data_IF_230498959251
#
_entry.id   IF_230498959251
#
_cell.length_a   1.000
_cell.length_b   1.000
_cell.length_c   1.000
_cell.angle_alpha   90.00
_cell.angle_beta   90.00
_cell.angle_gamma   90.00
#
_symmetry.space_group_name_H-M   'P 1'
#
loop_
_entity.id
_entity.type
_entity.pdbx_description
1 polymer ?
#
# COMPACT_ATOMS: atom_id res chain seq x y z
N UNK A 1 21.52 1.81 26.22
CA UNK A 1 21.33 3.12 25.58
C UNK A 1 20.34 3.75 26.33
N UNK A 2 19.38 3.02 26.84
CA UNK A 2 18.65 3.72 27.42
C UNK A 2 18.53 4.48 28.65
N UNK A 3 19.86 4.48 29.50
CA UNK A 3 20.13 4.97 30.46
C UNK A 3 20.96 6.38 29.73
N UNK A 4 21.66 6.09 28.74
CA UNK A 4 22.39 7.52 28.49
C UNK A 4 21.65 8.59 27.67
N UNK A 5 20.51 7.76 27.20
CA UNK A 5 19.21 8.62 26.01
C UNK A 5 18.83 9.56 27.76
N UNK A 6 18.29 8.61 28.57
CA UNK A 6 17.47 9.64 29.24
C UNK A 6 18.21 10.72 29.92
N UNK A 7 19.63 10.78 30.41
CA UNK A 7 20.74 11.93 31.15
C UNK A 7 20.80 12.64 30.03
N UNK A 8 20.83 12.31 28.81
CA UNK A 8 20.75 13.04 27.75
C UNK A 8 19.62 14.42 27.77
N UNK A 9 18.51 14.19 27.77
CA UNK A 9 17.13 14.20 27.98
C UNK A 9 16.90 14.81 29.34
N UNK A 10 17.25 14.40 30.37
CA UNK A 10 16.99 15.05 31.46
C UNK A 10 18.24 16.06 31.56
N UNK A 11 19.61 16.54 30.80
CA UNK A 11 19.90 17.50 30.67
C UNK A 11 19.57 18.67 30.14
N UNK A 12 19.02 17.90 28.99
CA UNK A 12 18.61 19.09 28.05
C UNK A 12 17.20 19.90 28.11
N UNK A 13 16.28 18.99 29.28
CA UNK A 13 15.38 19.33 29.70
C UNK A 13 16.04 20.34 31.11
N UNK A 14 16.67 20.60 31.67
CA UNK A 14 17.07 21.63 32.48
C UNK A 14 17.76 22.63 31.69
N UNK A 15 18.48 22.76 30.84
CA UNK A 15 19.03 23.58 30.49
C UNK A 15 17.94 24.72 30.04
N UNK A 16 17.19 24.23 29.35
CA UNK A 16 15.77 24.48 28.60
C UNK A 16 15.15 25.50 30.18
N UNK A 17 14.45 24.42 30.96
CA UNK A 17 13.99 25.36 32.02
C UNK A 17 15.32 26.74 32.57
N UNK A 18 16.22 26.55 32.50
CA UNK A 18 17.36 27.68 32.60
C UNK A 18 17.24 28.52 31.96
N UNK A 19 16.82 28.60 30.67
CA UNK A 19 16.73 29.87 29.53
C UNK A 19 14.97 29.73 29.49
N UNK A 20 14.48 29.37 30.74
CA UNK A 20 12.51 29.81 30.81
C UNK A 20 12.20 29.31 28.88
N UNK A 21 12.40 28.75 27.88
CA UNK A 21 11.68 28.34 27.04
C UNK A 21 11.47 26.69 27.09
N UNK A 22 9.93 27.04 26.82
CA UNK A 22 9.38 25.50 26.56
C UNK A 22 9.63 24.81 25.98
N UNK A 23 10.43 23.58 26.38
CA UNK A 23 10.42 22.45 25.42
C UNK A 23 9.83 22.11 24.74
N UNK A 24 9.16 22.42 23.69
CA UNK A 24 8.33 21.44 22.56
C UNK A 24 8.82 20.40 22.04
N UNK A 25 8.80 19.35 22.66
CA UNK A 25 9.43 18.14 21.98
C UNK A 25 8.59 18.30 20.71
N UNK A 26 9.42 17.37 19.35
CA UNK A 26 9.62 17.74 18.08
C UNK A 26 8.64 17.40 17.82
N UNK A 27 7.33 18.09 17.01
CA UNK A 27 6.22 17.71 16.08
C UNK A 27 5.06 16.92 16.28
N UNK A 28 4.20 17.54 17.20
CA UNK A 28 2.85 17.31 17.72
C UNK A 28 2.59 17.51 15.91
N UNK A 29 2.18 16.83 15.03
CA UNK A 29 1.08 17.46 14.05
C UNK A 29 0.34 18.60 14.85
N UNK A 30 0.36 20.08 14.76
CA UNK A 30 -0.21 20.79 15.62
C UNK A 30 -1.86 20.86 15.29
N UNK A 31 -2.48 19.61 14.15
CA UNK A 31 -3.50 19.24 13.96
C UNK A 31 -3.86 18.20 13.62
N UNK A 32 -4.77 16.93 14.94
CA UNK A 32 -5.06 15.84 14.81
C UNK A 32 -6.09 15.66 13.10
N UNK A 33 -6.10 14.26 12.62
CA UNK A 33 -6.36 14.11 11.03
C UNK A 33 -8.34 14.72 10.86
N UNK A 34 -8.63 14.99 11.73
CA UNK A 34 -10.28 15.01 12.22
C UNK A 34 -10.23 16.70 11.73
N UNK A 35 -9.09 17.48 12.91
CA UNK A 35 -9.11 18.60 12.53
C UNK A 35 -8.84 19.26 11.49
N UNK A 36 -8.09 18.01 10.58
CA UNK A 36 -7.37 18.94 9.05
C UNK A 36 -8.13 18.09 8.14
N UNK A 37 -9.21 17.48 8.83
CA UNK A 37 -10.42 16.98 7.66
C UNK A 37 -11.72 18.29 7.66
N UNK A 38 -11.46 18.73 9.12
CA UNK A 38 -12.32 20.05 9.19
C UNK A 38 -11.91 21.02 8.36
N UNK A 39 -10.81 20.78 8.04
CA UNK A 39 -10.18 22.84 8.00
C UNK A 39 -9.98 22.65 6.12
N UNK A 40 -10.16 21.14 5.58
CA UNK A 40 -10.79 21.11 4.37
C UNK A 40 -11.69 21.32 4.02
N UNK A 41 -13.02 20.82 4.64
CA UNK A 41 -14.27 20.94 4.29
C UNK A 41 -14.69 22.77 4.96
N UNK A 42 -13.76 23.49 5.79
CA UNK A 42 -14.10 24.91 5.92
C UNK A 42 -13.27 25.27 4.85
N UNK A 43 -12.28 25.45 4.57
CA UNK A 43 -11.93 25.73 3.28
C UNK A 43 -12.57 25.76 1.95
N UNK A 44 -13.30 24.56 1.73
CA UNK A 44 -14.31 24.62 0.42
C UNK A 44 -15.20 25.56 0.78
N UNK A 45 -16.12 25.75 1.95
CA UNK A 45 -17.07 26.00 1.86
C UNK A 45 -17.10 27.93 1.73
N UNK A 46 -15.64 28.15 2.03
CA UNK A 46 -15.87 29.50 2.56
C UNK A 46 -14.73 29.95 0.71
N UNK A 47 -14.97 28.55 -0.36
CA UNK A 47 -14.58 29.44 -1.35
C UNK A 47 -13.35 29.05 -1.99
N UNK A 48 -12.21 28.57 -0.59
CA UNK A 48 -10.57 28.83 -0.95
C UNK A 48 -9.93 28.08 -1.83
N UNK A 49 -10.81 27.07 -1.80
CA UNK A 49 -10.71 25.50 -2.40
C UNK A 49 -11.53 25.06 -3.50
N UNK A 50 -11.55 25.24 -4.77
CA UNK A 50 -12.66 24.61 -5.70
C UNK A 50 -12.94 23.29 -5.43
N UNK A 51 -14.07 22.69 -5.66
CA UNK A 51 -14.94 21.89 -5.07
C UNK A 51 -14.08 20.41 -5.68
N UNK A 52 -13.35 20.38 -6.65
CA UNK A 52 -12.79 18.97 -7.06
C UNK A 52 -11.42 19.32 -6.09
N UNK A 53 -10.70 19.99 -5.79
CA UNK A 53 -9.77 20.05 -4.76
C UNK A 53 -9.75 19.91 -3.22
N UNK A 54 -11.14 20.10 -2.77
CA UNK A 54 -11.47 19.68 -1.55
C UNK A 54 -11.78 18.57 -1.42
N UNK A 55 -12.26 17.77 -2.39
CA UNK A 55 -12.86 16.62 -2.33
C UNK A 55 -11.54 15.49 -2.88
N UNK A 56 -10.45 15.63 -3.19
CA UNK A 56 -9.21 14.86 -3.67
C UNK A 56 -8.47 15.21 -2.28
N UNK A 57 -8.52 15.97 -1.33
CA UNK A 57 -7.98 16.16 -0.17
C UNK A 57 -8.31 15.56 0.88
N UNK A 58 -10.07 15.89 0.91
CA UNK A 58 -10.50 14.87 1.82
C UNK A 58 -10.29 13.35 1.94
N UNK A 59 -10.29 13.04 0.30
CA UNK A 59 -10.28 11.03 0.21
C UNK A 59 -8.70 11.03 0.51
N UNK A 60 -7.37 11.87 0.25
CA UNK A 60 -6.57 11.72 0.36
C UNK A 60 -6.00 11.63 1.97
N UNK A 61 -6.41 12.29 2.61
CA UNK A 61 -7.16 12.65 4.28
C UNK A 61 -7.39 11.22 4.69
N UNK A 62 -8.83 10.25 4.13
CA UNK A 62 -9.17 9.22 4.47
C UNK A 62 -8.86 7.52 4.23
N UNK A 63 -7.58 8.48 3.47
CA UNK A 63 -6.77 6.75 3.24
C UNK A 63 -6.22 6.49 4.22
N UNK A 64 -5.89 7.68 4.91
CA UNK A 64 -5.13 7.40 6.34
C UNK A 64 -5.17 6.61 7.64
N UNK A 65 -6.85 6.51 7.13
CA UNK A 65 -8.01 5.74 7.99
C UNK A 65 -8.72 4.16 7.71
N UNK A 66 -8.83 4.21 6.13
CA UNK A 66 -9.04 3.45 5.70
C UNK A 66 -8.57 2.01 5.70
N UNK A 67 -8.84 1.03 6.35
CA UNK A 67 -8.25 -0.23 6.12
C UNK A 67 -8.22 -0.78 4.52
N UNK A 68 -6.84 -1.99 4.39
CA UNK A 68 -6.97 -2.21 3.18
C UNK A 68 -8.04 -3.14 2.69
N UNK A 69 -8.42 -3.98 3.92
CA UNK A 69 -9.82 -5.49 3.98
C UNK A 69 -10.65 -4.66 3.08
N UNK A 70 -11.37 -3.68 3.03
CA UNK A 70 -12.49 -2.88 2.40
C UNK A 70 -12.54 -2.56 0.90
N UNK A 71 -10.71 -2.98 0.46
CA UNK A 71 -10.27 -2.85 -0.78
C UNK A 71 -9.80 -3.89 -1.55
N UNK A 72 -9.27 -4.72 -0.63
CA UNK A 72 -8.73 -6.47 -0.76
C UNK A 72 -9.51 -7.39 -1.94
N UNK A 73 -9.25 -7.63 -2.94
CA UNK A 73 -9.38 -8.93 -3.58
C UNK A 73 -9.28 -10.18 -2.89
N UNK A 74 -10.55 -10.92 -2.32
CA UNK A 74 -10.42 -12.36 -1.46
C UNK A 74 -9.41 -13.10 -2.12
N UNK A 75 -8.90 -14.22 -1.24
CA UNK A 75 -7.63 -14.85 -1.81
C UNK A 75 -8.37 -15.85 -2.64
N UNK A 76 -9.86 -16.09 -2.55
CA UNK A 76 -10.56 -17.50 -3.45
C UNK A 76 -10.81 -16.59 -5.17
N UNK A 77 -10.45 -15.53 -5.22
CA UNK A 77 -10.86 -14.85 -6.46
C UNK A 77 -9.71 -14.09 -6.87
N UNK A 78 -8.54 -14.89 -6.66
CA UNK A 78 -7.21 -14.40 -7.20
C UNK A 78 -7.18 -14.80 -8.09
N UNK A 79 -7.10 -14.50 -9.09
CA UNK A 79 -6.18 -15.72 -10.23
C UNK A 79 -4.77 -15.81 -10.33
N UNK A 80 -4.24 -16.85 -9.69
CA UNK A 80 -2.27 -17.30 -9.27
C UNK A 80 -1.46 -17.93 -10.13
N UNK A 81 -0.79 -17.62 -10.84
CA UNK A 81 0.33 -18.70 -11.72
C UNK A 81 0.76 -19.40 -10.72
N UNK A 82 1.03 -20.65 -11.15
CA UNK A 82 1.83 -21.58 -10.12
C UNK A 82 3.56 -21.75 -10.39
N UNK A 83 3.79 -21.74 -9.55
CA UNK A 83 5.71 -22.32 -10.07
C UNK A 83 5.84 -23.52 -11.21
N UNK A 84 6.78 -23.38 -12.12
CA UNK A 84 6.16 -24.21 -13.12
C UNK A 84 5.60 -23.54 -14.49
N UNK A 85 4.68 -22.09 -14.47
CA UNK A 85 4.04 -21.52 -16.08
C UNK A 85 5.43 -21.41 -16.24
N UNK A 86 4.89 -21.41 -17.76
CA UNK A 86 5.61 -21.44 -19.21
C UNK A 86 5.26 -19.84 -19.47
N UNK A 87 6.05 -18.87 -20.31
CA UNK A 87 5.85 -17.72 -20.97
C UNK A 87 4.46 -18.08 -21.92
N UNK A 88 4.52 -18.88 -22.40
CA UNK A 88 2.89 -19.18 -23.11
C UNK A 88 1.85 -19.51 -22.44
N UNK A 89 2.01 -19.84 -21.56
CA UNK A 89 1.23 -20.30 -20.10
C UNK A 89 0.19 -19.20 -19.60
N UNK A 90 1.61 -18.24 -19.35
CA UNK A 90 1.30 -16.63 -18.51
C UNK A 90 0.46 -15.69 -19.67
N UNK A 91 0.70 -15.40 -20.73
CA UNK A 91 -0.02 -14.97 -21.83
C UNK A 91 -1.27 -15.46 -21.95
N UNK A 92 -1.78 -16.98 -22.15
CA UNK A 92 -2.46 -17.44 -22.28
C UNK A 92 -3.23 -17.08 -21.22
N UNK A 93 -3.10 -16.80 -19.87
CA UNK A 93 -3.94 -16.94 -18.52
C UNK A 93 -4.25 -15.22 -18.83
N UNK A 94 -3.18 -14.52 -18.83
CA UNK A 94 -3.48 -13.13 -19.49
C UNK A 94 -4.57 -12.65 -20.26
N UNK A 95 -4.59 -13.05 -21.44
CA UNK A 95 -5.82 -13.06 -22.65
C UNK A 95 -7.19 -13.76 -22.01
N UNK A 96 -6.72 -14.86 -21.67
CA UNK A 96 -8.27 -15.54 -20.66
C UNK A 96 -9.19 -14.59 -19.92
N UNK A 97 -8.18 -13.62 -18.72
CA UNK A 97 -8.67 -13.63 -17.68
C UNK A 97 -8.78 -11.94 -17.74
N UNK A 98 -7.82 -10.93 -18.26
CA UNK A 98 -7.81 -9.51 -18.39
C UNK A 98 -6.56 -9.29 -17.50
N UNK A 99 -6.37 -9.88 -16.58
CA UNK A 99 -4.98 -9.43 -15.66
C UNK A 99 -3.74 -10.10 -16.38
N UNK A 100 -3.10 -8.53 -16.40
CA UNK A 100 -1.96 -8.22 -16.36
C UNK A 100 -0.72 -8.98 -15.23
N UNK A 101 -0.79 -8.55 -14.21
CA UNK A 101 -0.17 -9.52 -12.93
C UNK A 101 -0.75 -10.74 -12.16
N UNK A 102 0.40 -11.56 -11.84
CA UNK A 102 -0.21 -12.95 -11.62
C UNK A 102 0.58 -13.04 -10.44
N UNK A 103 -0.31 -13.19 -9.18
CA UNK A 103 0.62 -13.53 -7.74
C UNK A 103 1.17 -15.63 -8.22
N UNK A 104 2.40 -15.60 -8.24
CA UNK A 104 2.92 -17.09 -8.12
C UNK A 104 2.86 -17.78 -6.99
N UNK A 105 2.02 -18.97 -7.17
CA UNK A 105 2.26 -19.83 -5.40
C UNK A 105 2.92 -21.07 -6.11
N UNK A 106 3.74 -21.35 -4.79
CA UNK A 106 3.89 -22.98 -5.05
C UNK A 106 3.05 -23.65 -4.39
N UNK A 107 3.44 -25.06 -4.28
CA UNK A 107 2.20 -26.46 -3.97
C UNK A 107 1.39 -26.48 -2.45
N UNK A 108 2.31 -25.51 -1.72
CA UNK A 108 1.00 -24.92 -0.32
C UNK A 108 0.69 -23.80 -0.43
N UNK A 109 0.50 -23.01 -1.83
CA UNK A 109 -0.20 -22.24 -1.83
C UNK A 109 0.09 -20.89 -1.21
N UNK A 110 1.73 -20.55 -1.16
CA UNK A 110 2.55 -19.47 -0.34
C UNK A 110 2.82 -18.82 -1.39
N UNK A 111 2.53 -17.73 -1.66
CA UNK A 111 2.90 -16.29 -2.55
C UNK A 111 4.27 -16.51 -2.19
N UNK A 112 5.23 -16.64 -3.86
CA UNK A 112 6.60 -16.23 -3.72
C UNK A 112 6.59 -15.07 -4.03
N UNK A 113 6.00 -14.59 -4.99
CA UNK A 113 6.21 -13.28 -6.18
C UNK A 113 4.70 -13.09 -7.25
N UNK A 114 5.19 -11.98 -7.64
CA UNK A 114 4.48 -12.07 -8.66
C UNK A 114 5.02 -12.30 -10.45
N UNK A 115 4.12 -12.54 -11.73
CA UNK A 115 4.66 -12.23 -12.90
C UNK A 115 3.65 -11.59 -13.33
N UNK A 116 4.70 -10.90 -14.36
CA UNK A 116 3.85 -9.76 -15.10
C UNK A 116 3.60 -10.39 -16.28
N UNK A 117 2.90 -10.14 -17.63
CA UNK A 117 2.70 -10.48 -18.26
C UNK A 117 3.59 -10.58 -19.94
N UNK A 118 4.30 -9.02 -19.42
CA UNK A 118 4.78 -8.04 -19.93
C UNK A 118 6.48 -9.29 -19.97
N UNK A 119 6.96 -9.71 -18.82
CA UNK A 119 8.00 -10.72 -18.48
C UNK A 119 7.94 -11.81 -19.69
N UNK A 120 6.72 -12.10 -19.85
CA UNK A 120 6.69 -13.15 -20.95
C UNK A 120 7.38 -12.66 -22.53
N UNK A 121 7.07 -11.54 -22.72
CA UNK A 121 7.32 -11.12 -24.13
C UNK A 121 9.41 -10.90 -24.43
N UNK A 122 10.20 -11.63 -23.39
CA UNK A 122 11.12 -11.07 -23.58
C UNK A 122 12.17 -11.79 -23.30
N UNK A 123 11.40 -13.20 -23.02
CA UNK A 123 11.37 -14.89 -22.34
C UNK A 123 11.65 -15.69 -23.79
N UNK A 124 13.16 -16.71 -23.75
CA UNK A 124 13.13 -17.26 -24.88
C UNK A 124 13.98 -18.44 -23.88
N UNK A 125 13.44 -20.28 -24.15
CA UNK A 125 12.41 -20.69 -24.87
C UNK A 125 11.36 -19.99 -24.12
N UNK A 126 10.30 -20.50 -25.36
CA UNK A 126 8.67 -19.59 -24.39
C UNK A 126 7.89 -21.42 -24.20
N UNK A 127 8.41 -22.05 -23.75
CA UNK A 127 7.92 -23.53 -23.48
C UNK A 127 8.56 -23.69 -22.27
N UNK A 128 9.34 -23.43 -21.61
CA UNK A 128 10.26 -23.37 -20.54
C UNK A 128 9.76 -22.49 -19.41
N UNK A 129 9.70 -23.24 -18.21
CA UNK A 129 9.48 -22.12 -16.77
C UNK A 129 10.00 -21.11 -16.38
N UNK A 130 9.32 -20.04 -16.06
CA UNK A 130 9.80 -18.52 -15.72
C UNK A 130 11.12 -19.08 -14.65
N UNK A 131 12.20 -19.16 -14.65
CA UNK A 131 12.98 -19.10 -13.19
C UNK A 131 12.91 -18.10 -11.88
N UNK A 132 12.74 -18.84 -10.69
CA UNK A 132 12.16 -18.29 -9.71
C UNK A 132 12.74 -16.96 -9.40
N UNK A 133 13.74 -16.39 -9.94
CA UNK A 133 14.50 -15.53 -9.65
C UNK A 133 13.77 -14.07 -10.87
N UNK A 134 12.80 -14.58 -11.82
CA UNK A 134 12.03 -13.31 -12.39
C UNK A 134 10.81 -13.05 -12.00
N UNK A 135 10.35 -14.04 -10.48
CA UNK A 135 9.13 -13.86 -9.78
C UNK A 135 9.66 -11.90 -9.21
N UNK A 136 8.76 -11.31 -9.21
CA UNK A 136 8.61 -9.87 -8.73
C UNK A 136 8.20 -9.58 -7.89
N UNK A 137 8.60 -9.01 -6.30
CA UNK A 137 8.37 -8.62 -5.47
C UNK A 137 6.92 -8.88 -4.93
N UNK A 138 6.28 -8.89 -4.04
CA UNK A 138 4.95 -8.56 -3.35
C UNK A 138 5.07 -8.14 -2.00
N UNK A 139 4.81 -7.32 -1.79
CA UNK A 139 4.38 -6.24 -0.16
C UNK A 139 3.81 -7.23 0.53
N UNK A 140 3.86 -7.54 1.74
CA UNK A 140 2.79 -7.82 2.84
C UNK A 140 2.28 -6.99 3.50
N UNK A 141 1.02 -6.74 3.86
CA UNK A 141 0.28 -6.09 4.88
C UNK A 141 -0.83 -6.64 5.84
N UNK A 142 -1.22 -6.35 6.68
CA UNK A 142 -1.80 -6.58 7.53
C UNK A 142 -3.21 -5.91 7.04
N UNK A 143 -4.44 -6.84 7.15
CA UNK A 143 -6.18 -6.14 6.57
C UNK A 143 -6.01 -5.22 7.76
N UNK A 144 -5.70 -4.64 8.47
CA UNK A 144 -6.36 -3.34 9.19
C UNK A 144 -5.27 -2.16 9.10
N UNK A 145 -3.97 -2.52 8.21
CA UNK A 145 -3.39 -1.67 7.57
C UNK A 145 -4.06 -0.38 6.45
N UNK A 146 -3.75 1.12 7.49
CA UNK A 146 -4.71 2.16 6.52
C UNK A 146 -4.15 1.89 5.03
N UNK A 147 -4.20 2.32 4.26
CA UNK A 147 -4.54 2.56 2.59
C UNK A 147 -3.55 3.00 2.23
N UNK A 148 -2.78 4.39 3.18
CA UNK A 148 -1.85 4.85 2.87
C UNK A 148 0.06 4.73 2.94
N UNK A 149 -0.30 3.87 4.48
CA UNK A 149 0.74 2.74 4.70
C UNK A 149 0.91 1.39 3.88
N UNK A 150 -0.47 0.87 3.03
CA UNK A 150 -0.26 0.28 2.09
C UNK A 150 0.11 0.58 0.88
N UNK A 151 0.57 1.84 0.40
CA UNK A 151 0.91 2.68 -0.96
C UNK A 151 2.14 2.63 -0.67
N UNK A 152 2.46 3.06 0.62
CA UNK A 152 3.93 3.57 0.97
C UNK A 152 4.32 2.51 1.26
N UNK A 153 4.16 0.92 1.70
CA UNK A 153 4.94 -0.28 1.68
C UNK A 153 5.36 -0.62 0.05
N UNK A 154 4.47 -0.61 -0.89
CA UNK A 154 4.04 -0.93 -2.41
C UNK A 154 5.41 -0.19 -3.30
N UNK A 155 5.32 1.14 -2.76
CA UNK A 155 6.05 2.16 -3.07
C UNK A 155 7.86 1.52 -2.46
N UNK A 156 7.91 1.83 -1.55
CA UNK A 156 9.16 1.33 -1.06
C UNK A 156 9.53 0.41 -1.57
N UNK A 157 8.74 -0.74 -1.86
CA UNK A 157 9.26 -2.08 -2.28
C UNK A 157 9.18 -2.54 -3.87
N UNK A 158 8.96 -1.11 -4.28
CA UNK A 158 8.56 -0.73 -5.65
C UNK A 158 7.73 -2.21 -6.44
N UNK A 159 7.10 -2.49 -6.22
CA UNK A 159 5.81 -3.74 -6.73
C UNK A 159 4.39 -2.79 -6.30
N UNK A 160 3.52 -3.24 -7.33
CA UNK A 160 2.16 -3.04 -7.71
C UNK A 160 1.23 -3.45 -6.82
N UNK A 161 1.82 -5.14 -6.54
CA UNK A 161 0.78 -5.50 -5.70
C UNK A 161 1.41 -5.70 -4.01
N UNK A 162 0.21 -6.10 -3.35
CA UNK A 162 0.66 -6.55 -1.72
C UNK A 162 -0.18 -7.14 -1.84
N UNK A 163 0.15 -8.70 -0.59
CA UNK A 163 -0.24 -10.00 -0.08
C UNK A 163 -0.45 -9.47 1.33
N UNK A 164 -2.00 -9.52 1.53
CA UNK A 164 -2.48 -8.79 2.66
C UNK A 164 -3.05 -10.18 3.52
N UNK A 165 -2.72 -10.22 4.39
CA UNK A 165 -2.54 -10.83 5.88
C UNK A 165 -3.49 -10.76 6.54
N UNK A 166 -4.21 -11.75 7.83
CA UNK A 166 -5.29 -11.87 8.14
C UNK A 166 -4.01 -11.86 9.67
N UNK A 167 -4.96 -11.86 10.96
CA UNK A 167 -4.33 -11.82 12.19
C UNK A 167 -3.50 -12.96 12.05
N UNK A 168 -3.72 -14.53 11.79
CA UNK A 168 -2.78 -15.07 11.89
C UNK A 168 -1.78 -15.42 10.99
N UNK A 169 -1.39 -14.83 10.58
CA UNK A 169 -0.53 -14.72 9.22
C UNK A 169 -1.03 -15.20 8.09
N UNK A 170 -1.95 -15.88 7.97
CA UNK A 170 -2.88 -16.21 6.87
C UNK A 170 -2.98 -15.29 5.80
N UNK A 171 -2.79 -15.95 4.09
CA UNK A 171 -3.31 -15.11 3.20
C UNK A 171 -5.06 -14.55 3.05
N UNK A 172 -4.81 -13.16 3.29
CA UNK A 172 -6.39 -13.09 3.26
C UNK A 172 -6.72 -12.35 2.04
N UNK A 173 -6.20 -11.87 0.94
CA UNK A 173 -6.74 -11.61 -0.02
C UNK A 173 -5.04 -10.87 -0.85
N UNK A 174 -5.55 -10.39 -1.83
CA UNK A 174 -4.25 -9.19 -2.88
C UNK A 174 -4.81 -8.00 -3.43
N UNK A 175 -3.82 -7.06 -3.06
CA UNK A 175 -4.57 -5.61 -3.47
C UNK A 175 -3.40 -5.24 -4.74
N UNK A 176 -3.82 -4.40 -5.29
CA UNK A 176 -3.38 -3.95 -6.21
C UNK A 176 -3.27 -2.22 -6.30
N UNK A 177 -1.89 -1.62 -6.40
CA UNK A 177 -1.59 -0.65 -6.56
C UNK A 177 -3.10 0.53 -6.83
N UNK A 178 -2.98 0.05 -7.97
CA UNK A 178 -4.60 1.05 -8.77
C UNK A 178 -5.40 1.00 -7.99
N UNK A 179 -6.02 0.10 -7.34
CA UNK A 179 -7.13 0.03 -6.27
C UNK A 179 -6.84 0.58 -5.27
N UNK A 180 -5.88 0.59 -4.82
CA UNK A 180 -5.77 1.77 -3.26
C UNK A 180 -5.43 3.05 -4.20
N UNK A 181 -4.98 3.47 -5.10
CA UNK A 181 -4.98 5.11 -5.56
C UNK A 181 -6.54 4.94 -6.79
N UNK A 182 -7.61 4.21 -7.04
CA UNK A 182 -9.08 4.17 -6.95
C UNK A 182 -9.67 5.15 -5.87
N UNK A 183 -9.21 4.48 -4.83
CA UNK A 183 -9.69 5.78 -3.59
C UNK A 183 -9.72 6.84 -3.55
N UNK A 184 -8.12 7.32 -4.25
CA UNK A 184 -7.84 9.19 -4.23
C UNK A 184 -8.91 9.74 -5.17
N UNK A 185 -8.84 8.75 -6.36
CA UNK A 185 -9.42 9.46 -7.98
C UNK A 185 -10.74 9.43 -7.61
N UNK A 186 -11.50 8.97 -6.67
CA UNK A 186 -13.09 8.92 -6.47
C UNK A 186 -13.04 7.59 -7.63
N UNK A 187 -14.34 6.97 -7.53
CA UNK A 187 -15.19 5.99 -8.84
C UNK A 187 -15.14 7.13 -9.70
N UNK A 188 -14.93 6.67 -10.98
CA UNK A 188 -15.34 7.31 -11.72
C UNK A 188 -16.96 7.21 -11.76
N UNK A 189 -17.52 8.40 -12.14
CA UNK A 189 -19.41 8.46 -12.26
C UNK A 189 -19.86 7.62 -13.61
N UNK A 190 -20.81 7.10 -12.70
CA UNK A 190 -21.44 6.06 -13.34
C UNK A 190 -22.14 6.52 -14.92
N UNK A 191 -21.82 5.67 -16.15
CA UNK A 191 -22.37 6.60 -17.33
C UNK A 191 -23.66 6.77 -16.96
#
# INVERSE_FOLDING_TARGET
LRPVIFAINAFANVLLKLLRVEAKDEVSATFSDDELARMVTDAGDAGLLDDRAAERLHDALELGRRPVRDVVMPAEKVVYAQVGTTPEELEALSARTGYSRFPTVDENRRILGYLHVKDALDVLPRDEPFPVSMLRPVARVRAAAPLDDVLTAMRRSRTHLAAVLDEDDKPAGLVAMEDVLRELVGRPAAP
#
